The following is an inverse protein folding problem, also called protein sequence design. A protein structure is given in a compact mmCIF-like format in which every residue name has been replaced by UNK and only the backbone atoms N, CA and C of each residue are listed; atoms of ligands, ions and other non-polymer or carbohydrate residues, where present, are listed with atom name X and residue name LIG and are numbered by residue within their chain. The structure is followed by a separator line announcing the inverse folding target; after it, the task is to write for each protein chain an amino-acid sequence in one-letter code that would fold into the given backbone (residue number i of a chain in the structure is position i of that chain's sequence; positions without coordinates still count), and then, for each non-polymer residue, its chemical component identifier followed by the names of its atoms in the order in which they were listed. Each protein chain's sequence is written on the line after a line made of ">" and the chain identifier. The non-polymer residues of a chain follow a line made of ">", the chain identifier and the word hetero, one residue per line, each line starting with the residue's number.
data_IF_971123566811
#
_entry.id   IF_971123566811
#
_cell.length_a   1.000
_cell.length_b   1.000
_cell.length_c   1.000
_cell.angle_alpha   90.00
_cell.angle_beta   90.00
_cell.angle_gamma   90.00
#
_symmetry.space_group_name_H-M   'P 1'
#
loop_
_entity.id
_entity.type
_entity.pdbx_description
1 polymer ?
#
# COMPACT_ATOMS: atom_id res chain seq x y z
N UNK A 1 45.72 -21.61 11.13
CA UNK A 1 44.83 -21.19 10.91
C UNK A 1 44.60 -19.78 10.84
N UNK A 2 43.48 -19.08 9.79
CA UNK A 2 43.68 -17.46 9.88
C UNK A 2 42.48 -17.21 10.57
N UNK A 3 43.21 -16.34 11.64
CA UNK A 3 42.36 -15.15 12.53
C UNK A 3 42.28 -13.96 12.09
N UNK A 4 41.50 -13.40 12.03
CA UNK A 4 40.10 -12.03 11.80
C UNK A 4 39.85 -11.14 13.06
N UNK A 5 40.12 -9.65 12.95
CA UNK A 5 39.47 -8.78 13.93
C UNK A 5 38.30 -9.08 13.44
N UNK A 6 37.25 -8.66 14.94
CA UNK A 6 35.94 -8.65 14.86
C UNK A 6 35.76 -7.24 15.11
N UNK A 7 34.88 -6.54 13.60
CA UNK A 7 33.70 -5.74 13.37
C UNK A 7 33.34 -4.97 14.43
N UNK A 8 32.04 -6.46 15.20
CA UNK A 8 31.74 -5.86 16.58
C UNK A 8 31.79 -5.72 17.53
N UNK A 9 32.93 -7.00 18.08
CA UNK A 9 33.42 -6.55 19.73
C UNK A 9 34.91 -6.05 19.78
N UNK A 10 35.46 -5.62 18.43
CA UNK A 10 36.77 -5.11 18.61
C UNK A 10 37.90 -6.97 18.94
N UNK A 11 37.58 -7.69 19.35
CA UNK A 11 38.47 -8.96 19.67
C UNK A 11 38.93 -9.84 18.10
N UNK A 12 40.30 -10.43 18.42
CA UNK A 12 40.62 -10.99 17.55
C UNK A 12 40.11 -12.56 17.64
N UNK A 13 39.36 -13.35 16.57
CA UNK A 13 38.44 -14.46 16.17
C UNK A 13 39.11 -15.18 15.09
N UNK A 14 38.84 -16.47 15.48
CA UNK A 14 39.12 -17.65 14.16
C UNK A 14 37.82 -16.92 13.34
N UNK A 15 38.13 -17.75 11.59
CA UNK A 15 37.30 -17.20 10.61
C UNK A 15 36.06 -17.59 10.83
N UNK A 16 35.81 -18.71 11.14
CA UNK A 16 34.74 -19.69 11.93
C UNK A 16 34.01 -18.93 13.01
N UNK A 17 34.61 -18.59 14.01
CA UNK A 17 33.98 -17.94 14.69
C UNK A 17 32.65 -16.81 14.40
N UNK A 18 31.76 -16.79 15.33
CA UNK A 18 30.32 -16.63 15.08
C UNK A 18 30.20 -15.41 16.24
N UNK A 19 30.36 -14.02 15.92
CA UNK A 19 30.78 -13.09 17.15
C UNK A 19 28.97 -12.85 17.96
N UNK A 20 29.00 -13.24 19.32
CA UNK A 20 27.53 -12.89 19.84
C UNK A 20 26.90 -11.17 19.67
N UNK A 21 27.86 -10.56 19.21
CA UNK A 21 27.47 -8.80 19.18
C UNK A 21 27.41 -9.03 18.18
N UNK A 22 27.57 -10.02 16.94
CA UNK A 22 26.72 -9.91 15.29
C UNK A 22 25.46 -9.26 15.57
N UNK A 23 24.86 -8.35 15.19
CA UNK A 23 23.38 -8.28 15.09
C UNK A 23 22.58 -9.62 14.58
N UNK A 24 21.77 -10.03 15.05
CA UNK A 24 21.01 -11.19 13.71
C UNK A 24 20.47 -10.15 13.06
N UNK A 25 20.69 -10.84 11.68
CA UNK A 25 19.89 -10.13 11.14
C UNK A 25 18.42 -10.36 11.28
N UNK A 26 17.82 -8.59 11.29
CA UNK A 26 16.31 -8.66 11.18
C UNK A 26 15.84 -8.49 10.07
N UNK A 27 15.90 -9.44 9.13
CA UNK A 27 15.45 -9.52 7.51
C UNK A 27 13.74 -9.53 7.85
N UNK A 28 13.12 -8.67 7.79
CA UNK A 28 11.68 -8.24 8.08
C UNK A 28 11.71 -9.58 6.82
N UNK A 29 10.70 -10.30 6.74
CA UNK A 29 9.95 -10.83 5.77
C UNK A 29 9.12 -10.13 5.17
N UNK A 30 9.70 -9.44 3.76
CA UNK A 30 8.86 -9.03 3.23
C UNK A 30 7.62 -9.92 2.68
N UNK A 31 6.31 -9.13 2.80
CA UNK A 31 5.04 -9.78 2.62
C UNK A 31 4.67 -10.17 1.34
N UNK A 32 4.23 -10.98 1.32
CA UNK A 32 3.18 -10.66 -0.13
C UNK A 32 2.57 -9.64 -0.80
N UNK A 33 1.97 -8.91 0.16
CA UNK A 33 1.14 -7.77 -0.66
C UNK A 33 2.11 -7.16 -0.49
N UNK A 34 3.70 -6.68 0.33
CA UNK A 34 4.86 -5.74 -0.02
C UNK A 34 5.15 -5.99 -1.19
N UNK A 35 5.95 -7.74 -1.48
CA UNK A 35 5.89 -7.56 -2.97
C UNK A 35 5.54 -7.61 -3.97
N UNK A 36 3.64 -7.50 -3.91
CA UNK A 36 2.91 -7.46 -5.01
C UNK A 36 2.94 -5.86 -5.43
N UNK A 37 2.80 -5.08 -4.67
CA UNK A 37 2.82 -3.58 -4.60
C UNK A 37 4.26 -3.37 -5.22
N UNK A 38 5.17 -3.72 -5.55
CA UNK A 38 6.26 -3.93 -6.31
C UNK A 38 6.55 -4.25 -8.06
N UNK A 39 5.41 -4.85 -8.34
CA UNK A 39 5.15 -5.71 -9.07
C UNK A 39 4.77 -4.56 -10.39
N UNK A 40 5.56 -4.70 -11.95
CA UNK A 40 4.94 -3.90 -12.37
C UNK A 40 3.11 -4.12 -13.01
N UNK A 41 2.37 -5.15 -12.52
CA UNK A 41 1.19 -4.99 -12.74
C UNK A 41 0.09 -4.54 -12.02
N UNK A 42 0.90 -4.33 -10.85
CA UNK A 42 0.84 -3.23 -9.81
C UNK A 42 0.58 -1.43 -10.36
N UNK A 43 1.64 -1.89 -10.56
CA UNK A 43 1.84 0.12 -11.23
C UNK A 43 0.85 0.29 -12.37
N UNK A 44 0.61 -0.44 -13.22
CA UNK A 44 -0.29 -0.60 -14.50
C UNK A 44 -1.34 -0.43 -14.15
N UNK A 45 -2.43 -0.72 -13.11
CA UNK A 45 -3.19 -1.09 -12.62
C UNK A 45 -3.90 0.59 -11.57
N UNK A 46 -2.55 0.35 -10.92
CA UNK A 46 -2.82 2.08 -9.91
C UNK A 46 -3.31 3.07 -11.20
N UNK A 47 -1.88 3.01 -12.37
CA UNK A 47 -2.32 3.77 -12.96
C UNK A 47 -3.93 3.99 -13.53
N UNK A 48 -4.18 2.75 -14.13
CA UNK A 48 -5.57 2.74 -14.42
C UNK A 48 -7.01 3.22 -13.99
N UNK A 49 -6.71 3.26 -12.34
CA UNK A 49 -7.67 2.95 -11.84
C UNK A 49 -7.56 4.74 -11.75
N UNK A 50 -6.16 5.58 -11.22
CA UNK A 50 -6.32 6.45 -11.10
C UNK A 50 -7.01 7.55 -12.25
N UNK A 51 -6.74 7.17 -13.90
CA UNK A 51 -7.33 7.62 -14.90
C UNK A 51 -8.88 7.52 -14.98
N UNK A 52 -9.49 5.97 -14.59
CA UNK A 52 -11.22 6.01 -14.37
C UNK A 52 -11.37 6.61 -13.76
N UNK A 53 -10.94 7.07 -12.21
CA UNK A 53 -10.98 8.36 -10.88
C UNK A 53 -10.58 9.89 -11.49
N UNK A 54 -9.96 10.17 -12.99
CA UNK A 54 -10.09 11.40 -13.51
C UNK A 54 -8.81 12.31 -12.58
N UNK A 55 -7.52 11.06 -11.75
CA UNK A 55 -6.60 12.08 -10.72
C UNK A 55 -7.27 12.79 -9.73
N UNK A 56 -8.69 12.39 -9.24
CA UNK A 56 -9.53 13.01 -7.99
C UNK A 56 -9.50 11.91 -6.86
N UNK A 57 -9.46 12.53 -5.72
CA UNK A 57 -9.57 11.77 -4.50
C UNK A 57 -11.07 11.46 -4.55
N UNK A 58 -11.85 10.40 -4.54
CA UNK A 58 -13.18 9.72 -4.78
C UNK A 58 -13.90 10.13 -3.50
N UNK A 59 -13.55 10.45 -2.57
CA UNK A 59 -13.92 10.92 -1.41
C UNK A 59 -14.59 12.66 -0.99
N UNK A 60 -12.97 13.55 -1.75
CA UNK A 60 -13.24 14.73 -2.08
C UNK A 60 -14.14 15.26 -3.26
N UNK A 61 -14.47 14.22 -4.44
CA UNK A 61 -15.09 14.90 -5.31
C UNK A 61 -16.76 14.84 -4.65
N UNK A 62 -17.05 13.65 -3.41
CA UNK A 62 -18.58 14.13 -3.30
C UNK A 62 -18.46 14.79 -2.06
N UNK A 63 -17.33 15.39 -1.61
CA UNK A 63 -17.52 16.09 -0.13
C UNK A 63 -17.86 15.59 0.82
N UNK A 64 -17.81 14.75 0.81
CA UNK A 64 -17.65 13.54 2.33
C UNK A 64 -16.40 13.61 3.44
N UNK A 65 -16.18 13.15 4.41
CA UNK A 65 -15.25 13.19 5.64
C UNK A 65 -14.41 14.47 5.39
N UNK A 66 -15.37 15.90 5.99
CA UNK A 66 -14.54 16.68 6.12
C UNK A 66 -14.09 17.24 5.45
N UNK A 67 -14.25 17.18 4.03
CA UNK A 67 -13.33 17.56 2.61
C UNK A 67 -13.83 18.92 2.48
N UNK A 68 -12.36 19.46 2.44
CA UNK A 68 -11.75 20.99 2.45
C UNK A 68 -11.85 21.24 0.54
N UNK A 69 -11.06 20.33 0.22
CA UNK A 69 -10.69 20.57 -1.61
C UNK A 69 -11.89 19.93 -2.03
N UNK A 70 -12.92 19.72 -2.49
CA UNK A 70 -13.69 19.31 -3.52
C UNK A 70 -13.22 18.59 -4.63
N UNK A 71 -11.97 19.08 -5.32
CA UNK A 71 -11.80 18.75 -6.99
C UNK A 71 -9.96 18.74 -6.15
N UNK A 72 -9.97 17.66 -5.31
CA UNK A 72 -8.52 17.20 -4.22
C UNK A 72 -6.99 16.20 -5.89
N UNK A 73 -6.15 16.84 -6.12
CA UNK A 73 -5.42 15.90 -7.15
C UNK A 73 -4.57 15.89 -6.72
N UNK A 74 -4.25 15.84 -5.38
CA UNK A 74 -3.14 16.44 -4.39
C UNK A 74 -2.75 14.96 -3.93
N UNK A 75 -1.35 14.44 -3.26
CA UNK A 75 -0.94 13.20 -2.35
C UNK A 75 -1.84 12.32 -2.85
N UNK A 76 -2.31 11.58 -3.86
CA UNK A 76 -3.25 10.75 -4.86
C UNK A 76 -2.64 9.22 -4.60
N UNK A 77 -3.12 8.41 -3.50
CA UNK A 77 -3.05 6.88 -3.70
C UNK A 77 -4.32 6.18 -3.82
N UNK A 78 -4.02 4.65 -4.83
CA UNK A 78 -5.00 3.76 -4.66
C UNK A 78 -4.96 3.23 -3.03
N UNK A 79 -6.31 3.08 -2.68
CA UNK A 79 -6.27 2.38 -1.50
C UNK A 79 -6.90 1.30 -1.63
N UNK A 80 -6.69 -0.41 -0.90
CA UNK A 80 -7.19 -1.75 -1.36
C UNK A 80 -8.45 -1.63 0.02
N UNK A 81 -9.63 -1.16 -0.86
CA UNK A 81 -10.72 -1.31 0.16
C UNK A 81 -11.27 -2.50 0.85
N UNK A 82 -10.85 -4.02 0.35
CA UNK A 82 -10.56 -5.18 0.85
C UNK A 82 -9.17 -5.06 0.97
N UNK A 83 -8.26 -5.39 2.40
CA UNK A 83 -6.69 -5.39 2.25
C UNK A 83 -6.62 -6.84 1.18
N UNK A 84 -5.16 -6.77 0.34
CA UNK A 84 -4.42 -8.02 0.11
C UNK A 84 -4.00 -9.36 0.97
N UNK A 85 -4.15 -8.43 2.22
CA UNK A 85 -4.02 -9.59 3.16
C UNK A 85 -5.01 -10.28 3.93
N UNK A 86 -6.08 -9.95 3.25
CA UNK A 86 -7.74 -10.66 3.65
C UNK A 86 -7.83 -11.41 2.01
N UNK A 87 -8.25 -10.80 1.10
CA UNK A 87 -8.70 -11.13 0.04
C UNK A 87 -7.32 -11.09 -1.18
N UNK A 88 -6.37 -11.83 -1.33
CA UNK A 88 -5.46 -12.15 -2.24
C UNK A 88 -6.31 -11.44 -3.96
N UNK A 89 -7.09 -12.71 -4.37
CA UNK A 89 -7.81 -12.28 -5.19
C UNK A 89 -8.20 -11.14 -6.08
N UNK A 90 -9.09 -10.15 -5.24
CA UNK A 90 -9.40 -8.93 -5.25
C UNK A 90 -8.49 -7.66 -5.40
N UNK A 91 -7.24 -8.44 -5.50
CA UNK A 91 -5.60 -7.18 -5.39
C UNK A 91 -5.81 -6.59 -6.42
N UNK A 92 -6.18 -7.04 -7.85
CA UNK A 92 -5.99 -6.11 -9.04
C UNK A 92 -7.81 -5.44 -9.81
N UNK A 93 -8.81 -6.25 -8.68
CA UNK A 93 -10.25 -5.90 -8.94
C UNK A 93 -10.66 -4.60 -9.07
N UNK A 94 -10.64 -3.89 -10.00
CA UNK A 94 -11.07 -2.20 -10.19
C UNK A 94 -12.46 -2.01 -9.12
N UNK A 95 -13.09 -2.87 -9.04
CA UNK A 95 -14.18 -2.82 -7.72
C UNK A 95 -13.56 -2.70 -6.53
N UNK A 96 -12.48 -3.11 -6.15
CA UNK A 96 -12.01 -3.06 -4.99
C UNK A 96 -10.82 -2.22 -4.82
N UNK A 97 -10.69 -0.84 -5.77
CA UNK A 97 -9.18 -0.30 -5.79
C UNK A 97 -10.37 1.40 -5.85
N UNK A 98 -9.56 2.00 -4.90
CA UNK A 98 -10.37 3.65 -5.24
C UNK A 98 -9.27 4.72 -5.04
N UNK A 99 -9.33 5.35 -5.83
CA UNK A 99 -8.28 6.69 -5.76
C UNK A 99 -8.88 7.36 -4.56
N UNK A 100 -7.59 7.61 -3.65
CA UNK A 100 -7.63 8.87 -2.29
C UNK A 100 -6.69 9.90 -2.18
N UNK A 101 -6.73 11.13 -1.42
CA UNK A 101 -5.63 11.75 -0.65
C UNK A 101 -5.31 10.94 -0.01
N UNK A 102 -4.18 11.22 0.96
CA UNK A 102 -3.30 10.97 2.08
C UNK A 102 -4.50 11.23 3.58
N UNK A 103 -4.97 12.07 3.39
CA UNK A 103 -5.84 12.40 4.37
C UNK A 103 -7.37 10.79 4.41
N UNK A 104 -7.78 10.85 3.15
CA UNK A 104 -9.16 10.13 3.37
C UNK A 104 -8.30 8.58 3.58
N UNK A 105 -7.07 8.46 2.93
CA UNK A 105 -6.34 7.15 2.44
C UNK A 105 -6.06 6.87 3.99
N UNK A 106 -5.92 7.62 5.31
CA UNK A 106 -5.68 7.20 6.35
C UNK A 106 -6.65 7.17 6.88
N UNK A 107 -8.08 7.69 6.60
CA UNK A 107 -9.22 7.69 7.30
C UNK A 107 -10.01 6.24 7.07
N UNK A 108 -9.81 5.89 5.86
CA UNK A 108 -10.16 4.51 5.36
C UNK A 108 -9.37 3.58 5.90
N UNK A 109 -8.05 2.99 5.98
CA UNK A 109 -7.60 2.58 6.85
C UNK A 109 -7.50 2.35 8.37
N UNK A 110 -7.74 3.65 9.09
CA UNK A 110 -8.77 3.50 10.58
C UNK A 110 -10.24 2.61 10.18
N UNK A 111 -11.01 2.41 8.97
CA UNK A 111 -11.99 2.13 8.79
C UNK A 111 -13.11 3.22 9.72
N UNK A 112 -12.51 4.69 9.04
CA UNK A 112 -13.76 5.63 9.92
C UNK A 112 -14.27 6.26 8.58
N UNK A 113 -14.01 5.84 7.12
CA UNK A 113 -14.65 5.70 6.09
C UNK A 113 -14.48 4.05 5.92
N UNK A 114 -16.00 3.63 6.30
CA UNK A 114 -16.75 2.03 6.06
C UNK A 114 -16.65 1.77 4.66
N UNK A 115 -16.00 0.41 4.69
CA UNK A 115 -15.58 -0.67 3.39
C UNK A 115 -16.85 -0.10 2.05
N UNK A 116 -18.12 -0.84 3.26
CA UNK A 116 -19.42 -0.50 2.07
C UNK A 116 -19.38 1.12 1.31
N UNK A 117 -19.05 1.86 2.26
CA UNK A 117 -19.36 2.80 1.51
C UNK A 117 -18.01 3.34 0.33
N UNK A 118 -16.99 2.75 0.38
CA UNK A 118 -16.21 3.08 -0.22
C UNK A 118 -16.38 2.18 -1.47
N UNK A 119 -16.96 0.58 -1.52
CA UNK A 119 -17.73 -0.17 -2.64
C UNK A 119 -18.45 0.17 -3.41
N UNK A 120 -19.22 1.31 -2.04
CA UNK A 120 -20.45 1.55 -3.38
C UNK A 120 -20.34 2.70 -4.46
N UNK A 121 -19.22 3.60 -3.54
CA UNK A 121 -18.65 4.43 -5.04
C UNK A 121 -18.11 3.84 -5.76
N UNK A 122 -17.42 2.72 -5.74
CA UNK A 122 -16.14 2.21 -6.92
C UNK A 122 -17.54 1.50 -7.88
N UNK A 123 -18.61 0.65 -7.33
CA UNK A 123 -19.77 0.05 -7.83
C UNK A 123 -20.24 1.04 -9.07
N UNK A 124 -20.52 2.15 -8.53
CA UNK A 124 -21.22 3.11 -9.21
C UNK A 124 -20.03 3.90 -10.20
N UNK A 125 -18.94 3.91 -10.55
CA UNK A 125 -18.17 4.32 -11.53
C UNK A 125 -17.75 2.90 -11.94
N UNK A 126 -18.17 1.59 -11.77
CA UNK A 126 -18.10 0.75 -13.10
C UNK A 126 -19.09 0.51 -13.43
N UNK A 127 -20.50 1.05 -13.19
CA UNK A 127 -21.68 0.61 -14.03
C UNK A 127 -21.74 1.95 -14.80
N UNK A 128 -21.49 2.93 -14.44
CA UNK A 128 -21.18 4.12 -15.71
C UNK A 128 -20.64 4.13 -16.54
N UNK A 129 -19.26 3.51 -16.29
CA UNK A 129 -18.02 3.03 -17.34
C UNK A 129 -19.03 2.35 -18.71
N UNK A 130 -20.13 1.43 -18.26
CA UNK A 130 -20.57 0.41 -19.08
C UNK A 130 -21.73 0.44 -19.66
N UNK A 131 -22.03 2.06 -19.28
CA UNK A 131 -23.10 2.72 -19.97
C UNK A 131 -22.87 3.43 -21.11
#
# INVERSE_FOLDING_TARGET
>A
MPLKSCKYCGRIHKKDFVCPMKPKSNKYKTSEADKFRWTKAWQRKREEVKRRDKFLCQVCIRKLYNTIKKYNYNDLEVHHIVPIKEEYELRLEDSNLITVCEYHHELAEQGTIPRDELLAIVQAQEEEKNT
#
